data_IF_667095287273
#
_entry.id   IF_667095287273
#
_cell.length_a   1.000
_cell.length_b   1.000
_cell.length_c   1.000
_cell.angle_alpha   90.00
_cell.angle_beta   90.00
_cell.angle_gamma   90.00
#
_symmetry.space_group_name_H-M   'P 1'
#
loop_
_entity.id
_entity.type
_entity.pdbx_description
1 polymer ?
#
# COMPACT_ATOMS: atom_id res chain seq x y z
N UNK A 1 -9.74 -22.69 -10.57
CA UNK A 1 -10.66 -21.54 -10.21
C UNK A 1 -10.40 -19.97 -10.69
N UNK A 2 -9.60 -20.04 -12.02
CA UNK A 2 -8.10 -18.91 -11.13
C UNK A 2 -8.36 -17.71 -12.29
N UNK A 3 -9.07 -17.75 -13.29
CA UNK A 3 -9.44 -16.68 -14.56
C UNK A 3 -10.27 -15.26 -13.60
N UNK A 4 -11.42 -15.76 -12.69
CA UNK A 4 -11.90 -14.77 -12.12
C UNK A 4 -11.27 -13.81 -11.71
N UNK A 5 -10.61 -14.72 -10.83
CA UNK A 5 -9.59 -13.94 -9.61
C UNK A 5 -8.17 -13.05 -10.35
N UNK A 6 -8.30 -13.51 -11.93
CA UNK A 6 -6.95 -13.20 -12.46
C UNK A 6 -7.95 -11.48 -13.25
N UNK A 7 -8.64 -11.46 -13.74
CA UNK A 7 -9.76 -10.72 -13.85
C UNK A 7 -9.81 -9.34 -12.86
N UNK A 8 -10.45 -10.09 -11.45
CA UNK A 8 -10.42 -9.04 -10.20
C UNK A 8 -8.95 -8.22 -10.30
N UNK A 9 -7.97 -8.62 -10.22
CA UNK A 9 -6.91 -8.67 -10.19
C UNK A 9 -6.41 -7.54 -11.17
N UNK A 10 -6.38 -7.91 -12.35
CA UNK A 10 -6.52 -6.78 -13.60
C UNK A 10 -7.53 -6.04 -13.59
N UNK A 11 -8.62 -5.86 -13.31
CA UNK A 11 -9.54 -4.93 -13.05
C UNK A 11 -9.00 -3.87 -11.70
N UNK A 12 -8.50 -4.19 -10.93
CA UNK A 12 -7.99 -3.51 -9.94
C UNK A 12 -6.71 -3.10 -9.94
N UNK A 13 -5.57 -3.46 -11.03
CA UNK A 13 -4.63 -2.76 -11.17
C UNK A 13 -5.00 -2.02 -12.10
N UNK A 14 -5.90 -1.59 -12.97
CA UNK A 14 -6.35 -0.62 -14.19
C UNK A 14 -6.78 0.35 -13.01
N UNK A 15 -7.74 0.37 -12.08
CA UNK A 15 -8.52 1.44 -11.28
C UNK A 15 -6.87 2.11 -10.69
N UNK A 16 -6.43 1.21 -10.06
CA UNK A 16 -5.04 1.65 -9.52
C UNK A 16 -4.08 2.53 -10.34
N UNK A 17 -3.51 2.63 -11.22
CA UNK A 17 -3.02 3.09 -12.38
C UNK A 17 -4.13 4.19 -13.06
N UNK A 18 -5.59 4.09 -12.97
CA UNK A 18 -5.88 5.14 -13.42
C UNK A 18 -5.99 6.13 -12.83
N UNK A 19 -6.49 5.94 -11.20
CA UNK A 19 -6.29 7.13 -10.30
C UNK A 19 -4.81 7.91 -10.07
N UNK A 20 -3.72 6.87 -10.27
CA UNK A 20 -2.09 7.11 -10.32
C UNK A 20 -1.86 8.57 -11.43
N UNK A 21 -2.49 7.82 -12.86
CA UNK A 21 -2.38 8.89 -13.75
C UNK A 21 -3.17 10.03 -13.68
N UNK A 22 -4.29 9.74 -13.09
CA UNK A 22 -5.33 11.20 -12.78
C UNK A 22 -4.80 12.09 -12.00
N UNK A 23 -4.38 11.95 -10.97
CA UNK A 23 -3.43 12.33 -9.64
C UNK A 23 -2.41 13.67 -10.77
N UNK A 24 -1.61 12.65 -11.65
CA UNK A 24 -0.41 13.45 -12.14
C UNK A 24 -0.79 13.96 -13.19
N UNK A 25 -2.07 13.78 -13.64
CA UNK A 25 -2.34 14.93 -14.58
C UNK A 25 -2.97 16.11 -14.44
N UNK A 26 -3.78 15.70 -13.32
CA UNK A 26 -4.88 16.93 -12.58
C UNK A 26 -4.31 17.50 -11.82
N UNK A 27 -3.20 17.44 -10.89
CA UNK A 27 -2.59 18.11 -10.14
C UNK A 27 -0.55 18.22 -10.44
N UNK A 28 -0.12 17.24 -11.36
CA UNK A 28 0.86 16.91 -11.66
C UNK A 28 1.45 16.76 -10.38
N UNK A 29 0.84 15.96 -9.33
CA UNK A 29 1.38 15.21 -7.99
C UNK A 29 1.80 13.88 -8.38
N UNK A 30 2.69 13.25 -8.06
CA UNK A 30 3.19 11.37 -7.70
C UNK A 30 1.93 10.97 -6.61
N UNK A 31 1.60 9.50 -7.01
CA UNK A 31 0.79 9.28 -6.07
C UNK A 31 1.80 8.52 -5.07
N UNK A 32 2.11 9.21 -3.73
CA UNK A 32 3.21 7.94 -3.01
C UNK A 32 2.36 8.62 -1.67
N UNK A 33 1.76 7.44 -0.73
CA UNK A 33 1.22 7.73 0.25
C UNK A 33 2.21 8.21 1.71
N UNK A 34 3.13 7.60 1.89
CA UNK A 34 3.87 7.77 2.88
C UNK A 34 4.53 9.46 2.91
N UNK A 35 4.88 10.00 1.90
CA UNK A 35 5.07 11.02 1.34
C UNK A 35 3.84 12.21 1.42
N UNK A 36 2.32 11.77 1.31
CA UNK A 36 1.23 12.25 1.29
C UNK A 36 1.23 12.70 2.79
N UNK A 37 0.86 11.58 3.61
CA UNK A 37 0.88 11.37 4.93
C UNK A 37 2.28 12.32 5.64
N UNK A 38 3.10 12.33 5.30
CA UNK A 38 4.52 12.72 6.00
C UNK A 38 4.59 14.38 5.84
N UNK A 39 4.12 14.50 4.83
CA UNK A 39 4.05 16.23 4.38
C UNK A 39 2.55 17.19 5.14
N UNK A 40 1.40 16.15 5.31
CA UNK A 40 0.79 16.22 6.15
C UNK A 40 0.61 16.56 7.79
N UNK A 41 1.63 15.97 8.12
CA UNK A 41 2.12 16.09 9.49
C UNK A 41 3.69 17.02 9.50
N UNK A 42 4.25 17.02 8.93
CA UNK A 42 5.81 17.74 9.16
C UNK A 42 5.61 19.17 9.09
N UNK A 43 4.87 19.11 7.76
CA UNK A 43 4.39 20.45 7.04
C UNK A 43 3.29 20.93 7.15
N UNK A 44 2.97 21.92 8.34
CA UNK A 44 1.42 22.14 8.83
C UNK A 44 0.92 23.50 7.66
N UNK A 45 -0.57 23.57 7.27
CA UNK A 45 -0.85 23.91 6.20
C UNK A 45 -0.78 25.53 6.41
N UNK A 46 -0.24 25.83 4.74
CA UNK A 46 -0.60 27.09 4.21
C UNK A 46 -1.03 27.05 2.34
N UNK A 47 -1.25 25.58 2.12
CA UNK A 47 -1.75 26.19 0.67
C UNK A 47 -1.65 24.80 -0.25
N UNK A 48 -1.39 23.78 0.62
CA UNK A 48 -1.32 22.26 -0.17
C UNK A 48 -2.28 20.82 0.61
N UNK A 49 -2.68 21.36 1.44
CA UNK A 49 -3.44 20.31 2.41
C UNK A 49 -4.39 19.41 2.16
N UNK A 50 -5.20 20.44 1.40
CA UNK A 50 -7.04 20.12 0.77
C UNK A 50 -6.93 18.90 -0.41
N UNK A 51 -5.99 18.69 -1.41
CA UNK A 51 -5.96 17.73 -2.06
C UNK A 51 -4.91 16.61 -1.17
N UNK A 52 -4.43 16.39 -0.36
CA UNK A 52 -3.94 15.60 0.40
C UNK A 52 -5.04 14.61 1.32
N UNK A 53 -5.56 15.50 1.77
CA UNK A 53 -6.79 15.05 2.52
C UNK A 53 -7.68 14.41 1.73
N UNK A 54 -8.10 15.02 0.78
CA UNK A 54 -9.25 14.24 0.01
C UNK A 54 -8.56 13.22 -0.85
N UNK A 55 -7.46 13.26 -0.86
CA UNK A 55 -7.16 12.07 -1.55
C UNK A 55 -6.94 10.46 -0.36
N UNK A 56 -6.34 11.10 0.75
CA UNK A 56 -6.59 9.90 1.68
C UNK A 56 -7.85 10.07 2.53
N UNK A 57 -8.82 10.42 2.04
CA UNK A 57 -10.67 10.03 2.42
C UNK A 57 -10.79 9.25 1.41
N UNK A 58 -10.53 9.50 0.25
CA UNK A 58 -11.18 8.66 -0.89
C UNK A 58 -10.37 6.95 -0.88
N UNK A 59 -8.92 7.27 -0.57
CA UNK A 59 -8.40 5.89 0.02
C UNK A 59 -8.96 5.06 1.34
N UNK A 60 -9.57 5.85 2.25
CA UNK A 60 -10.25 5.03 3.21
C UNK A 60 -11.73 5.12 2.76
N UNK A 61 -12.43 5.79 1.72
CA UNK A 61 -13.67 5.64 1.76
C UNK A 61 -14.07 3.97 0.86
N UNK A 62 -13.47 3.66 -0.12
CA UNK A 62 -13.02 2.72 -0.77
C UNK A 62 -13.63 1.40 -0.43
N UNK A 63 -12.40 0.64 0.40
CA UNK A 63 -12.85 -0.18 1.47
C UNK A 63 -13.87 -0.18 2.60
N UNK A 64 -14.32 1.13 3.20
CA UNK A 64 -15.43 1.13 3.81
C UNK A 64 -17.16 0.78 2.99
N UNK A 65 -16.93 1.29 1.85
CA UNK A 65 -18.11 1.87 0.41
C UNK A 65 -18.30 0.05 -0.08
N UNK A 66 -17.39 -0.40 -0.08
CA UNK A 66 -17.75 -2.12 -0.16
C UNK A 66 -18.20 -2.88 1.42
N UNK A 67 -17.70 -2.21 2.30
CA UNK A 67 -18.16 -2.90 3.41
C UNK A 67 -19.19 -2.77 3.59
N UNK A 68 -20.28 -1.22 3.12
CA UNK A 68 -20.93 -1.00 3.25
C UNK A 68 -22.38 -1.66 2.34
N UNK A 69 -22.10 -2.20 1.29
CA UNK A 69 -22.42 -2.43 0.18
C UNK A 69 -22.43 -4.14 0.36
N UNK A 70 -22.28 -4.82 1.39
CA UNK A 70 -22.58 -5.91 1.91
C UNK A 70 -21.17 -6.67 1.76
N UNK A 71 -19.85 -6.21 1.12
CA UNK A 71 -18.70 -6.85 1.39
C UNK A 71 -18.02 -7.16 2.72
N UNK A 72 -17.56 -8.96 2.53
CA UNK A 72 -16.97 -8.70 3.84
C UNK A 72 -15.56 -8.29 4.11
N UNK A 73 -14.71 -7.74 5.24
CA UNK A 73 -13.96 -7.42 5.55
C UNK A 73 -13.01 -7.99 5.16
N UNK A 74 -12.77 -8.29 3.82
CA UNK A 74 -11.39 -8.89 3.10
C UNK A 74 -11.06 -10.12 3.46
N UNK A 75 -11.23 -11.29 2.47
CA UNK A 75 -10.64 -12.30 2.33
C UNK A 75 -10.60 -12.65 0.78
N UNK A 76 -9.82 -11.62 0.48
CA UNK A 76 -9.94 -11.93 -1.39
C UNK A 76 -8.85 -13.11 -1.94
N UNK A 77 -8.12 -13.62 -1.06
CA UNK A 77 -7.42 -14.68 -1.15
C UNK A 77 -7.92 -15.79 -0.81
N UNK A 78 -9.28 -16.09 -0.02
CA UNK A 78 -9.77 -17.26 0.53
C UNK A 78 -8.78 -17.65 1.96
N UNK A 79 -7.85 -16.74 1.87
CA UNK A 79 -6.88 -17.16 3.15
C UNK A 79 -7.32 -16.88 4.98
N UNK A 80 -7.61 -18.27 5.43
CA UNK A 80 -8.18 -18.54 6.60
C UNK A 80 -7.42 -17.86 7.56
N UNK A 81 -7.86 -16.65 8.06
CA UNK A 81 -7.98 -15.48 9.39
C UNK A 81 -6.97 -13.99 9.05
N UNK A 82 -7.29 -13.90 7.68
CA UNK A 82 -6.43 -12.86 7.16
C UNK A 82 -7.49 -11.69 6.52
N UNK A 83 -8.63 -11.49 7.49
CA UNK A 83 -9.16 -10.21 7.94
C UNK A 83 -8.66 -9.52 8.78
N UNK A 84 -9.39 -7.80 7.79
CA UNK A 84 -8.96 -7.14 8.81
C UNK A 84 -9.57 -6.85 10.50
N UNK A 85 -8.70 -6.97 11.45
CA UNK A 85 -9.36 -7.47 12.67
C UNK A 85 -8.36 -8.11 13.44
N UNK A 86 -7.88 -9.14 12.41
CA UNK A 86 -7.49 -10.41 13.36
C UNK A 86 -5.55 -10.49 12.71
N UNK A 87 -4.78 -9.40 13.51
CA UNK A 87 -3.50 -9.95 12.95
C UNK A 87 -2.96 -11.30 13.45
N UNK A 88 -1.82 -11.66 12.40
CA UNK A 88 -1.53 -13.17 12.72
C UNK A 88 -0.41 -12.85 13.80
N UNK A 89 0.15 -12.44 13.85
CA UNK A 89 0.77 -11.81 15.30
C UNK A 89 0.88 -10.93 16.31
N UNK A 90 -0.73 -10.41 16.28
CA UNK A 90 -1.36 -9.86 17.79
C UNK A 90 -0.82 -8.18 17.20
N UNK A 91 -1.66 -7.46 17.61
CA UNK A 91 -1.91 -5.90 17.69
C UNK A 91 -0.08 -5.44 18.00
N UNK A 92 -0.01 -5.92 18.88
CA UNK A 92 1.70 -5.41 19.06
C UNK A 92 2.02 -5.20 18.26
N UNK A 93 2.85 -6.63 17.57
CA UNK A 93 3.43 -7.00 16.40
C UNK A 93 3.33 -6.23 15.10
N UNK A 94 1.90 -5.57 14.63
CA UNK A 94 1.10 -4.79 13.80
C UNK A 94 1.85 -3.65 13.65
N UNK A 95 1.35 -2.82 15.41
CA UNK A 95 1.88 -1.68 15.40
C UNK A 95 3.54 -1.40 15.12
N UNK A 96 4.26 -2.74 15.77
CA UNK A 96 5.71 -2.64 15.29
C UNK A 96 6.21 -2.82 13.76
N UNK A 97 5.13 -3.45 13.54
CA UNK A 97 5.71 -3.42 11.90
C UNK A 97 5.33 -2.26 11.37
N UNK A 98 3.94 -2.03 11.59
CA UNK A 98 4.11 -0.87 11.12
C UNK A 98 4.67 1.31 11.14
N UNK A 99 5.65 0.78 12.33
CA UNK A 99 6.33 2.00 12.77
C UNK A 99 7.55 1.37 11.86
N UNK A 100 8.16 0.47 11.88
CA UNK A 100 9.50 0.18 10.87
C UNK A 100 9.36 0.37 9.71
N UNK A 101 7.42 -0.20 9.07
CA UNK A 101 7.60 0.28 7.65
C UNK A 101 7.71 1.88 7.37
N UNK A 102 6.71 2.70 8.19
CA UNK A 102 6.49 4.43 8.57
C UNK A 102 7.97 4.89 8.64
N UNK A 103 9.08 4.46 9.38
CA UNK A 103 10.52 4.88 9.35
C UNK A 103 11.50 4.51 8.19
N UNK A 104 11.18 3.39 7.64
CA UNK A 104 11.87 2.63 6.21
C UNK A 104 11.42 3.65 5.18
N UNK A 105 10.01 3.89 4.96
CA UNK A 105 9.14 4.60 4.18
C UNK A 105 9.99 6.01 4.07
N UNK A 106 9.97 6.72 5.31
CA UNK A 106 10.61 8.32 5.45
C UNK A 106 12.34 7.92 5.00
N UNK A 107 13.22 6.82 5.46
CA UNK A 107 14.61 6.72 5.20
C UNK A 107 15.17 7.09 3.75
N UNK A 108 13.95 5.75 3.08
CA UNK A 108 13.78 5.37 1.32
C UNK A 108 13.19 6.58 0.71
N UNK A 109 13.15 7.78 1.33
CA UNK A 109 12.32 8.91 0.40
C UNK A 109 10.94 8.07 -0.27
N UNK A 110 10.36 7.37 0.20
CA UNK A 110 9.14 6.62 -0.09
C UNK A 110 8.86 5.75 -0.10
N UNK A 111 7.68 5.39 -0.75
CA UNK A 111 6.75 3.63 -0.17
C UNK A 111 6.69 3.30 -1.91
N UNK A 112 5.88 1.92 -1.32
CA UNK A 112 5.58 1.28 -2.93
C UNK A 112 4.74 1.48 -3.53
N UNK A 113 4.04 2.61 -3.28
CA UNK A 113 2.70 3.03 -3.79
C UNK A 113 4.10 3.90 -4.91
N UNK A 114 4.55 5.09 -4.21
CA UNK A 114 5.23 6.22 -5.22
C UNK A 114 6.44 5.00 -6.27
N UNK A 115 6.87 4.53 -5.32
CA UNK A 115 8.27 3.66 -5.82
C UNK A 115 8.09 2.89 -7.11
N UNK A 116 7.19 2.04 -6.82
CA UNK A 116 6.32 0.79 -7.24
C UNK A 116 5.40 1.06 -8.58
N UNK A 117 4.38 2.00 -7.82
CA UNK A 117 3.25 2.12 -8.96
C UNK A 117 3.74 2.96 -9.84
N UNK A 118 4.25 4.29 -9.48
CA UNK A 118 4.60 5.62 -10.11
C UNK A 118 5.58 5.84 -10.70
N UNK A 119 6.63 4.65 -9.90
CA UNK A 119 8.41 5.03 -9.71
C UNK A 119 8.99 4.03 -11.34
N UNK A 120 8.49 2.84 -11.23
CA UNK A 120 8.90 2.00 -12.06
C UNK A 120 7.79 2.37 -13.40
N UNK A 121 6.59 2.86 -13.51
CA UNK A 121 6.12 3.29 -14.61
C UNK A 121 7.01 4.35 -15.54
N UNK A 122 7.61 5.43 -14.63
CA UNK A 122 8.66 6.42 -15.43
C UNK A 122 9.72 5.83 -15.67
N UNK A 123 9.74 4.70 -15.61
CA UNK A 123 11.73 3.55 -15.38
C UNK A 123 12.76 4.80 -14.45
N UNK A 124 12.54 4.78 -13.57
CA UNK A 124 13.24 5.33 -13.05
C UNK A 124 14.10 4.18 -12.19
N UNK A 125 15.55 4.11 -12.32
CA UNK A 125 16.34 3.08 -12.68
C UNK A 125 16.38 3.18 -10.53
N UNK A 126 16.41 4.28 -10.03
CA UNK A 126 16.12 4.27 -8.15
C UNK A 126 15.14 3.83 -7.85
N UNK A 127 14.30 3.75 -8.75
CA UNK A 127 12.63 3.22 -7.93
C UNK A 127 12.75 1.98 -7.99
N UNK A 128 13.27 1.22 -9.48
CA UNK A 128 13.66 -0.18 -9.55
C UNK A 128 14.83 -0.88 -8.29
N UNK A 129 15.86 -0.02 -8.12
CA UNK A 129 16.46 -0.69 -7.09
C UNK A 129 15.67 -0.80 -6.06
N UNK A 130 15.23 0.57 -5.60
CA UNK A 130 14.10 0.26 -4.20
C UNK A 130 13.35 -0.77 -4.32
N UNK A 131 12.20 -0.56 -4.97
CA UNK A 131 11.67 -1.69 -5.20
C UNK A 131 12.04 -3.13 -5.35
N UNK A 132 13.11 -3.41 -6.05
CA UNK A 132 13.44 -4.98 -5.58
C UNK A 132 14.27 -5.22 -4.65
N UNK A 133 14.81 -4.29 -3.81
CA UNK A 133 15.63 -4.52 -2.35
C UNK A 133 14.08 -4.73 -1.13
N UNK A 134 12.83 -3.88 -1.54
CA UNK A 134 11.53 -4.28 -1.01
C UNK A 134 11.67 -5.79 -0.81
N UNK A 135 11.51 -6.35 -2.21
CA UNK A 135 10.66 -7.59 -2.37
C UNK A 135 11.40 -8.44 -2.23
N UNK A 136 12.76 -8.25 -2.16
CA UNK A 136 13.66 -9.32 -1.80
C UNK A 136 13.60 -9.74 -0.45
N UNK A 137 14.12 -8.47 0.43
CA UNK A 137 13.45 -8.80 1.82
C UNK A 137 12.25 -8.93 2.37
N UNK A 138 11.49 -8.67 1.70
CA UNK A 138 10.04 -8.77 1.81
C UNK A 138 10.04 -10.58 1.77
N UNK A 139 10.33 -10.91 0.75
CA UNK A 139 10.56 -12.66 0.28
C UNK A 139 11.09 -13.63 1.21
N UNK A 140 12.18 -12.58 1.59
CA UNK A 140 13.27 -13.48 2.34
C UNK A 140 12.24 -13.45 4.17
N UNK A 141 12.30 -12.44 3.97
CA UNK A 141 11.26 -12.79 5.75
C UNK A 141 10.13 -13.30 5.66
N UNK A 142 9.13 -13.53 4.63
CA UNK A 142 8.10 -14.51 4.16
C UNK A 142 8.65 -16.05 4.79
N UNK A 143 9.72 -15.91 3.85
CA UNK A 143 10.08 -17.45 3.82
C UNK A 143 10.79 -17.94 4.89
N UNK A 144 11.40 -16.86 6.24
CA UNK A 144 12.04 -17.36 7.41
C UNK A 144 11.19 -17.07 8.16
N UNK A 145 10.06 -16.53 8.42
CA UNK A 145 9.03 -16.56 9.51
C UNK A 145 7.88 -17.66 9.09
N UNK A 146 7.61 -18.05 7.64
CA UNK A 146 6.86 -19.36 7.63
C UNK A 146 7.98 -20.60 7.87
N UNK A 147 8.95 -20.71 7.46
CA UNK A 147 9.86 -22.10 6.92
C UNK A 147 10.45 -22.14 8.02
N UNK A 148 11.20 -21.02 8.47
CA UNK A 148 12.05 -21.49 9.75
C UNK A 148 11.93 -21.10 11.39
N UNK A 149 10.70 -20.16 11.18
CA UNK A 149 10.27 -20.04 12.14
C UNK A 149 9.00 -20.80 13.09
N UNK A 150 8.52 -21.36 11.92
CA UNK A 150 7.12 -21.80 12.09
C UNK A 150 5.96 -21.38 12.54
N UNK A 151 5.94 -19.92 12.03
CA UNK A 151 4.86 -18.87 12.19
C UNK A 151 3.48 -18.97 10.72
N UNK A 152 3.59 -20.01 10.43
CA UNK A 152 2.57 -19.99 9.90
C UNK A 152 1.34 -20.06 10.27
N UNK A 153 0.42 -18.93 9.68
CA UNK A 153 -1.28 -19.21 9.57
C UNK A 153 -1.35 -20.02 8.84
#
# INVERSE_FOLDING_TARGET
>A
MDWMASLQGLVGGVFIGLSAVWLMGALGRIAGISGIIGNLITQRPKGDSAWRLAFLFGLVSGPLLVMAMGGGLGNVADVPGAVIGAPAGGVPLMLLAGLLVGLGTGLGSGCTSGHGVCGLARLSLRSMAATGVFLIVAVATVYVTRHMIGGGV
#
